data_IF_081469928217
#
_entry.id   IF_081469928217
#
_cell.length_a   1.000
_cell.length_b   1.000
_cell.length_c   1.000
_cell.angle_alpha   90.00
_cell.angle_beta   90.00
_cell.angle_gamma   90.00
#
_symmetry.space_group_name_H-M   'P 1'
#
loop_
_entity.id
_entity.type
_entity.pdbx_description
1 polymer ?
#
# COMPACT_ATOMS: atom_id res chain seq x y z
N UNK A 1 13.12 -3.79 5.82
CA UNK A 1 12.65 -3.30 4.92
C UNK A 1 12.76 -0.98 5.60
N UNK A 2 12.78 -0.52 4.79
CA UNK A 2 12.94 0.71 5.24
C UNK A 2 11.68 1.23 6.69
N UNK A 3 12.27 2.32 6.82
CA UNK A 3 11.40 2.89 8.51
C UNK A 3 9.71 2.91 7.64
N UNK A 4 9.62 3.70 6.75
CA UNK A 4 8.24 3.61 6.26
C UNK A 4 7.21 2.35 6.51
N UNK A 5 7.88 0.93 6.50
CA UNK A 5 7.19 0.05 6.33
C UNK A 5 6.60 -0.19 7.94
N UNK A 6 7.51 0.13 8.74
CA UNK A 6 7.20 -0.15 10.57
C UNK A 6 6.10 1.19 10.87
N UNK A 7 6.43 2.34 10.21
CA UNK A 7 5.21 3.10 10.45
C UNK A 7 4.15 2.74 9.83
N UNK A 8 3.81 2.61 8.95
CA UNK A 8 2.63 1.60 7.81
C UNK A 8 2.46 0.73 8.59
N UNK A 9 2.58 -0.50 9.26
CA UNK A 9 2.50 -1.50 9.69
C UNK A 9 1.93 -0.86 11.11
N UNK A 10 2.72 0.25 12.17
CA UNK A 10 1.71 0.53 13.55
C UNK A 10 0.58 1.09 13.12
N UNK A 11 0.69 1.68 12.32
CA UNK A 11 -1.07 2.68 11.98
C UNK A 11 -1.97 1.93 11.74
N UNK A 12 -1.72 0.90 10.61
CA UNK A 12 -2.88 -0.51 10.64
C UNK A 12 -2.85 -0.97 11.76
N UNK A 13 -1.53 -1.40 12.62
CA UNK A 13 -2.74 -2.18 13.97
C UNK A 13 -3.44 -1.02 15.12
N UNK A 14 -2.79 0.11 15.19
CA UNK A 14 -3.36 1.52 15.85
C UNK A 14 -5.12 1.30 15.07
N UNK A 15 -4.93 1.02 13.93
CA UNK A 15 -6.88 1.24 13.49
C UNK A 15 -7.41 0.15 13.93
N UNK A 16 -6.73 -1.43 13.34
CA UNK A 16 -7.42 -2.47 13.63
C UNK A 16 -7.73 -2.47 15.28
N UNK A 17 -6.95 -2.08 16.33
CA UNK A 17 -7.37 -2.19 18.06
C UNK A 17 -8.47 -0.95 18.24
N UNK A 18 -8.56 -0.07 17.21
CA UNK A 18 -9.31 0.98 17.51
C UNK A 18 -10.84 0.75 16.57
N UNK A 19 -10.85 -0.87 15.97
CA UNK A 19 -12.17 -1.36 15.74
C UNK A 19 -12.77 -2.50 16.33
N UNK A 20 -12.08 -3.35 17.33
CA UNK A 20 -12.47 -4.38 17.75
C UNK A 20 -11.96 -5.32 17.11
N UNK A 21 -10.56 -5.21 15.78
CA UNK A 21 -10.59 -6.67 15.10
C UNK A 21 -8.99 -7.14 15.89
N UNK A 22 -9.45 -8.36 15.60
CA UNK A 22 -8.08 -9.08 16.12
C UNK A 22 -7.27 -9.50 15.26
N UNK A 23 -6.08 -9.10 15.50
CA UNK A 23 -4.76 -9.52 14.55
C UNK A 23 -4.59 -11.51 14.55
N UNK A 24 -5.09 -12.67 13.99
CA UNK A 24 -4.53 -13.94 14.13
C UNK A 24 -3.73 -14.18 13.57
N UNK A 25 -2.63 -13.08 12.95
CA UNK A 25 -1.18 -13.80 12.41
C UNK A 25 -0.55 -12.21 11.64
N UNK A 26 0.66 -12.71 11.89
CA UNK A 26 1.24 -11.42 10.97
C UNK A 26 2.61 -12.18 10.43
N UNK A 27 3.47 -11.62 9.69
CA UNK A 27 4.62 -12.47 8.46
C UNK A 27 5.21 -11.47 8.03
N UNK A 28 6.38 -11.54 8.08
CA UNK A 28 7.28 -10.42 7.69
C UNK A 28 8.02 -11.38 6.35
N UNK A 29 7.57 -10.76 5.10
CA UNK A 29 7.72 -11.29 3.65
C UNK A 29 9.15 -10.81 3.29
N UNK A 30 10.65 -12.02 3.64
CA UNK A 30 11.77 -11.39 2.81
C UNK A 30 11.38 -11.05 1.13
N UNK A 31 12.30 -10.08 1.19
CA UNK A 31 12.42 -9.69 -0.43
C UNK A 31 10.90 -9.77 -0.76
N UNK A 32 10.35 -9.10 -0.40
CA UNK A 32 8.46 -8.98 -1.07
C UNK A 32 7.82 -10.39 -1.93
N UNK A 33 8.69 -11.28 -1.67
CA UNK A 33 8.43 -12.46 -2.59
C UNK A 33 7.03 -12.91 -2.82
N UNK A 34 6.06 -12.82 -3.51
CA UNK A 34 4.72 -13.39 -3.69
C UNK A 34 4.79 -14.52 -3.04
N UNK A 35 5.67 -15.58 -3.49
CA UNK A 35 5.56 -17.16 -3.67
C UNK A 35 5.38 -17.45 -2.05
N UNK A 36 6.43 -16.80 -1.40
CA UNK A 36 6.43 -16.73 0.06
C UNK A 36 4.90 -16.38 1.09
N UNK A 37 3.97 -14.59 0.22
CA UNK A 37 3.06 -14.64 0.87
C UNK A 37 1.97 -15.17 0.87
N UNK A 38 2.06 -15.70 -0.58
CA UNK A 38 1.12 -16.67 -1.23
C UNK A 38 0.75 -18.25 0.12
N UNK A 39 2.33 -18.67 0.58
CA UNK A 39 2.16 -19.91 1.55
C UNK A 39 1.86 -19.78 2.88
N UNK A 40 2.15 -18.10 2.81
CA UNK A 40 1.40 -18.20 4.55
C UNK A 40 0.24 -17.83 4.53
N UNK A 41 -0.63 -17.15 3.37
CA UNK A 41 -2.10 -17.03 3.37
C UNK A 41 -2.66 -18.50 3.39
N UNK A 42 -2.19 -19.65 2.73
CA UNK A 42 -2.22 -20.80 2.76
C UNK A 42 -2.58 -21.58 4.11
N UNK A 43 -1.21 -21.25 4.79
CA UNK A 43 -1.33 -21.66 6.22
C UNK A 43 -2.49 -20.75 7.25
N UNK A 44 -2.22 -20.15 6.78
CA UNK A 44 -3.65 -18.77 7.46
C UNK A 44 -5.18 -19.73 7.56
N UNK A 45 -5.15 -19.94 5.88
CA UNK A 45 -6.84 -20.48 5.22
C UNK A 45 -6.89 -21.71 5.81
N UNK A 46 -5.66 -22.61 6.28
CA UNK A 46 -5.95 -23.76 6.82
C UNK A 46 -6.24 -24.04 7.96
N UNK A 47 -5.96 -23.00 8.97
CA UNK A 47 -6.17 -22.91 10.23
C UNK A 47 -7.52 -22.17 10.57
N UNK A 48 -7.98 -20.81 10.15
CA UNK A 48 -8.92 -20.04 10.53
C UNK A 48 -10.25 -20.28 9.04
N UNK A 49 -9.28 -21.06 8.08
CA UNK A 49 -10.42 -20.93 7.23
C UNK A 49 -11.88 -19.60 6.56
N UNK A 50 -12.93 -20.21 6.73
CA UNK A 50 -13.58 -18.62 6.55
C UNK A 50 -13.65 -17.96 7.75
N UNK A 51 -13.79 -18.02 9.06
CA UNK A 51 -13.28 -17.61 10.28
C UNK A 51 -12.25 -16.09 9.53
N UNK A 52 -11.48 -15.82 8.91
CA UNK A 52 -10.18 -15.23 8.42
C UNK A 52 -11.10 -14.16 7.74
N UNK A 53 -11.56 -12.99 7.94
CA UNK A 53 -12.20 -12.04 7.30
C UNK A 53 -11.12 -11.13 6.04
N UNK A 54 -9.92 -10.41 6.58
CA UNK A 54 -8.79 -9.78 6.05
C UNK A 54 -7.53 -10.66 5.79
N UNK A 55 -6.69 -10.16 4.97
CA UNK A 55 -5.47 -10.35 4.66
C UNK A 55 -4.90 -9.10 4.36
N UNK A 56 -4.26 -8.18 5.22
CA UNK A 56 -3.25 -6.89 4.82
C UNK A 56 -2.16 -7.29 3.91
N UNK A 57 -1.78 -6.67 3.13
CA UNK A 57 -0.20 -7.15 2.47
C UNK A 57 0.15 -5.68 2.15
N UNK A 58 1.93 -5.27 2.63
CA UNK A 58 2.25 -4.33 2.22
C UNK A 58 3.27 -4.20 1.20
N UNK A 59 2.57 -4.82 0.31
CA UNK A 59 2.87 -3.98 -1.05
C UNK A 59 1.44 -4.80 -2.00
N UNK A 60 1.10 -4.83 -3.85
CA UNK A 60 0.13 -5.42 -4.30
C UNK A 60 1.25 -6.46 -4.95
N UNK A 61 2.25 -6.80 -4.88
CA UNK A 61 2.95 -7.65 -5.30
C UNK A 61 2.56 -9.37 -4.50
N UNK A 62 2.61 -8.92 -3.03
CA UNK A 62 2.91 -9.81 -2.24
C UNK A 62 0.66 -10.49 -2.39
N UNK A 63 -0.43 -9.03 -2.45
CA UNK A 63 -1.10 -9.84 -2.30
C UNK A 63 -1.95 -10.29 -3.85
N UNK A 64 -1.06 -10.30 -4.73
CA UNK A 64 -1.15 -11.47 -5.68
C UNK A 64 -1.00 -12.82 -5.65
N UNK A 65 0.06 -12.80 -4.67
CA UNK A 65 0.31 -14.29 -3.98
C UNK A 65 -0.87 -14.71 -3.34
N UNK A 66 -1.17 -14.16 -2.49
CA UNK A 66 -2.17 -14.08 -1.23
C UNK A 66 -3.39 -14.43 -2.42
N UNK A 67 -3.72 -13.36 -2.90
CA UNK A 67 -4.88 -13.46 -4.03
C UNK A 67 -5.28 -15.07 -4.79
N UNK A 68 -3.83 -15.71 -5.28
CA UNK A 68 -4.10 -16.76 -5.76
C UNK A 68 -4.29 -17.88 -4.57
N UNK A 69 -3.87 -17.76 -3.51
CA UNK A 69 -4.07 -18.57 -1.99
C UNK A 69 -5.75 -18.88 -1.96
N UNK A 70 -6.19 -17.80 -1.89
CA UNK A 70 -7.61 -17.37 -1.28
C UNK A 70 -8.23 -18.01 -2.23
N UNK A 71 -8.36 -17.90 -3.99
CA UNK A 71 -9.11 -18.47 -4.85
C UNK A 71 -9.04 -19.73 -5.67
N UNK A 72 -7.44 -20.71 -4.48
CA UNK A 72 -7.26 -22.11 -4.95
C UNK A 72 -7.89 -22.68 -3.40
N UNK A 73 -8.45 -21.91 -2.21
CA UNK A 73 -9.46 -22.15 -1.74
C UNK A 73 -10.67 -21.68 -1.65
N UNK A 74 -11.12 -21.39 -2.75
CA UNK A 74 -12.62 -21.04 -2.89
C UNK A 74 -13.41 -20.09 -1.88
N UNK A 75 -12.11 -19.13 -1.38
CA UNK A 75 -13.04 -17.95 -1.14
C UNK A 75 -12.78 -16.47 -1.09
N UNK A 76 -12.62 -16.79 -2.58
CA UNK A 76 -12.28 -15.20 -3.30
C UNK A 76 -13.61 -14.54 -3.15
N UNK A 77 -14.07 -13.38 -2.67
CA UNK A 77 -14.69 -12.30 -2.37
C UNK A 77 -15.03 -12.57 -0.52
N UNK A 78 -14.64 -13.31 -0.10
CA UNK A 78 -15.06 -14.09 1.30
C UNK A 78 -14.06 -13.11 2.59
N UNK A 79 -12.41 -13.67 2.14
CA UNK A 79 -11.36 -12.85 2.49
C UNK A 79 -11.07 -11.77 1.94
N UNK A 80 -11.02 -10.53 2.62
CA UNK A 80 -10.54 -9.22 1.74
C UNK A 80 -9.40 -9.17 1.82
N UNK A 81 -8.84 -8.62 0.88
CA UNK A 81 -7.56 -8.66 0.09
C UNK A 81 -7.03 -6.45 0.27
N UNK A 82 -5.71 -6.57 0.98
CA UNK A 82 -5.75 -4.94 1.12
C UNK A 82 -4.48 -4.87 0.30
N UNK A 83 -3.43 -3.65 -0.46
CA UNK A 83 -2.53 -4.17 -1.21
C UNK A 83 -1.78 -2.27 -0.50
N UNK A 84 -1.40 -2.51 -1.50
CA UNK A 84 -0.09 -1.33 -1.50
C UNK A 84 1.04 -1.07 -2.73
N UNK A 85 0.97 -0.02 -3.61
CA UNK A 85 1.75 0.58 -4.37
C UNK A 85 0.82 0.64 -5.68
N UNK A 86 -0.56 0.82 -6.08
CA UNK A 86 -1.06 0.47 -6.92
C UNK A 86 -0.96 -0.01 -8.28
N UNK A 87 -0.75 -1.13 -8.30
CA UNK A 87 -0.20 -1.87 -9.21
C UNK A 87 -1.23 -2.38 -10.35
N UNK A 88 -0.87 -2.15 -11.57
CA UNK A 88 -2.47 -2.15 -12.38
C UNK A 88 -2.96 -3.30 -12.28
N UNK A 89 -2.25 -4.76 -12.25
CA UNK A 89 -3.27 -6.16 -11.68
C UNK A 89 -4.11 -6.19 -10.03
N UNK A 90 -3.68 -5.18 -9.28
CA UNK A 90 -4.19 -4.66 -8.09
C UNK A 90 -5.45 -3.93 -8.81
N UNK A 91 -5.45 -2.48 -9.32
CA UNK A 91 -6.70 -1.89 -9.85
C UNK A 91 -7.78 -2.71 -10.41
N UNK A 92 -7.01 -4.03 -11.59
CA UNK A 92 -8.12 -4.83 -12.10
C UNK A 92 -8.49 -5.66 -11.20
N UNK A 93 -8.04 -5.96 -10.19
CA UNK A 93 -8.64 -6.58 -8.94
C UNK A 93 -9.57 -6.15 -8.37
N UNK A 94 -9.30 -5.04 -8.17
CA UNK A 94 -10.63 -3.67 -7.27
C UNK A 94 -12.17 -3.79 -8.49
N UNK A 95 -11.45 -3.54 -9.30
CA UNK A 95 -12.24 -3.69 -9.98
C UNK A 95 -13.19 -4.82 -10.70
N UNK A 96 -12.65 -6.16 -10.45
CA UNK A 96 -13.23 -7.40 -10.30
C UNK A 96 -13.80 -7.32 -9.06
N UNK A 97 -13.57 -7.14 -8.15
CA UNK A 97 -13.94 -7.28 -6.69
C UNK A 97 -13.45 -7.76 -6.20
N UNK A 98 -12.23 -8.61 -6.48
CA UNK A 98 -11.45 -9.61 -5.83
C UNK A 98 -10.24 -9.14 -5.18
N UNK A 99 -10.10 -7.55 -4.88
CA UNK A 99 -9.54 -7.05 -3.59
C UNK A 99 -10.06 -5.81 -3.41
N UNK A 100 -9.95 -5.49 -2.30
CA UNK A 100 -10.55 -4.23 -1.53
C UNK A 100 -9.86 -3.11 -1.87
N UNK A 101 -9.29 -2.72 -1.83
CA UNK A 101 -8.39 -1.36 -1.81
C UNK A 101 -6.77 -1.80 -2.19
N UNK A 102 -6.23 -0.51 -2.93
CA UNK A 102 -4.40 -0.52 -2.77
C UNK A 102 -4.21 1.03 -2.54
N UNK A 103 -2.75 1.24 -2.26
CA UNK A 103 -2.56 2.70 -2.54
C UNK A 103 -2.08 3.40 -2.95
N UNK A 104 -2.59 4.43 -3.41
CA UNK A 104 -1.74 5.24 -4.69
C UNK A 104 -0.51 6.24 -3.86
N UNK A 105 0.55 5.55 -4.12
CA UNK A 105 1.83 6.33 -4.02
C UNK A 105 2.40 7.02 -5.62
N UNK A 106 1.70 8.33 -5.98
CA UNK A 106 1.72 8.84 -6.97
C UNK A 106 3.29 8.80 -7.84
N UNK A 107 3.74 7.88 -8.55
CA UNK A 107 5.36 7.96 -9.21
C UNK A 107 5.07 9.13 -9.83
N UNK A 108 3.96 10.06 -10.15
CA UNK A 108 4.24 11.36 -11.60
C UNK A 108 4.47 12.34 -10.32
N UNK A 109 2.95 12.74 -8.89
CA UNK A 109 3.62 13.95 -8.71
C UNK A 109 4.51 13.59 -6.97
N UNK A 110 4.60 12.92 -6.91
CA UNK A 110 5.36 12.47 -6.08
C UNK A 110 6.53 12.84 -5.99
N UNK A 111 7.67 12.15 -7.52
CA UNK A 111 9.24 12.70 -7.20
C UNK A 111 9.15 14.53 -8.21
N UNK A 112 7.85 14.90 -8.95
CA UNK A 112 7.84 15.95 -9.14
C UNK A 112 8.12 17.39 -7.75
N UNK A 113 7.44 16.89 -6.60
CA UNK A 113 7.00 17.61 -5.44
C UNK A 113 8.61 17.44 -4.91
N UNK A 114 9.15 16.51 -4.95
CA UNK A 114 10.45 16.02 -4.22
C UNK A 114 11.58 16.65 -4.81
N UNK A 115 11.45 16.55 -6.10
CA UNK A 115 12.58 17.72 -7.10
C UNK A 115 12.61 18.82 -7.11
N UNK A 116 11.01 19.69 -6.91
CA UNK A 116 10.62 20.70 -7.46
C UNK A 116 11.09 21.52 -5.52
N UNK A 117 10.46 21.12 -4.97
CA UNK A 117 11.02 20.78 -3.26
C UNK A 117 12.55 21.49 -3.27
N UNK A 118 13.44 20.50 -3.86
CA UNK A 118 14.95 19.96 -3.43
C UNK A 118 15.68 21.44 -4.32
N UNK A 119 14.94 21.64 -5.44
CA UNK A 119 15.76 22.73 -6.29
C UNK A 119 15.60 24.19 -5.47
N UNK A 120 14.37 24.42 -5.17
CA UNK A 120 13.90 25.28 -4.55
C UNK A 120 14.83 25.92 -3.05
N UNK A 121 15.14 24.70 -2.50
CA UNK A 121 15.91 24.84 -1.47
C UNK A 121 17.34 24.78 -1.52
N UNK A 122 17.73 24.19 -2.53
CA UNK A 122 18.96 24.91 -3.07
C UNK A 122 19.30 25.81 -3.46
N UNK A 123 18.35 26.67 -4.39
CA UNK A 123 18.22 27.82 -4.73
C UNK A 123 18.08 29.14 -4.17
N UNK A 124 17.65 28.63 -2.46
CA UNK A 124 17.66 29.56 -1.70
C UNK A 124 16.46 30.08 -1.89
N UNK A 125 15.04 29.65 -2.47
CA UNK A 125 13.86 30.36 -2.73
C UNK A 125 13.16 29.49 -1.49
N UNK A 126 13.18 28.19 -1.12
CA UNK A 126 12.81 27.76 0.23
C UNK A 126 13.71 27.70 1.37
N UNK A 127 13.39 27.98 2.27
CA UNK A 127 14.31 27.52 3.55
C UNK A 127 13.71 26.21 4.47
N UNK A 128 14.63 25.74 5.38
CA UNK A 128 13.90 25.06 6.58
C UNK A 128 12.62 25.03 7.35
N UNK A 129 12.25 26.07 7.52
CA UNK A 129 10.79 27.28 7.80
C UNK A 129 9.93 26.59 7.06
N UNK A 130 10.15 26.34 5.28
CA UNK A 130 9.08 26.21 4.39
C UNK A 130 8.82 25.16 5.05
N UNK A 131 9.38 23.58 5.15
CA UNK A 131 9.04 22.49 5.37
C UNK A 131 7.71 22.39 6.17
N UNK A 132 6.78 21.36 6.27
CA UNK A 132 5.73 20.99 6.98
C UNK A 132 6.14 20.51 8.39
N UNK A 133 7.55 19.58 8.35
CA UNK A 133 7.82 19.07 9.43
C UNK A 133 9.60 19.12 9.45
N UNK A 134 9.77 18.58 10.57
CA UNK A 134 11.03 18.10 10.37
C UNK A 134 11.13 16.06 11.05
N UNK A 135 12.58 15.57 10.48
CA UNK A 135 12.68 14.48 10.76
C UNK A 135 13.98 14.19 11.58
N UNK A 136 14.43 13.36 12.22
CA UNK A 136 15.80 13.14 12.63
C UNK A 136 16.87 12.08 11.64
N UNK A 137 18.01 12.58 11.61
CA UNK A 137 18.61 12.29 10.43
C UNK A 137 19.35 11.21 10.82
N UNK A 138 20.53 10.33 10.78
CA UNK A 138 21.26 9.26 11.38
C UNK A 138 22.20 9.78 11.99
N UNK A 139 22.50 11.20 11.98
CA UNK A 139 23.46 11.71 13.11
C UNK A 139 22.85 12.53 14.16
N UNK A 140 21.63 12.15 14.28
CA UNK A 140 20.77 13.06 15.32
C UNK A 140 20.12 14.68 15.39
N UNK A 141 20.53 14.56 13.53
CA UNK A 141 20.19 15.82 13.39
C UNK A 141 18.56 16.18 12.86
N UNK A 142 17.94 17.26 13.20
CA UNK A 142 16.96 17.64 12.77
C UNK A 142 16.79 18.22 11.32
N UNK A 143 16.37 17.59 10.47
CA UNK A 143 16.44 18.35 9.27
C UNK A 143 15.01 18.83 8.36
N UNK A 144 15.03 19.09 7.41
CA UNK A 144 13.80 19.14 6.50
C UNK A 144 12.86 18.05 6.33
N UNK A 145 11.41 17.93 6.41
CA UNK A 145 10.87 16.88 6.43
C UNK A 145 9.76 16.94 5.41
N UNK A 146 9.34 16.46 3.62
CA UNK A 146 8.10 16.75 3.48
C UNK A 146 7.86 15.11 3.12
N UNK A 147 6.92 15.08 3.32
CA UNK A 147 5.58 14.31 3.21
C UNK A 147 4.59 13.94 2.27
N UNK A 148 4.13 13.12 1.42
CA UNK A 148 3.28 12.91 0.88
C UNK A 148 2.25 11.76 0.75
N UNK A 149 0.89 11.81 1.32
CA UNK A 149 -0.01 11.15 1.50
C UNK A 149 -0.58 9.87 0.49
N UNK A 150 -0.17 9.21 0.60
CA UNK A 150 -1.37 8.22 -0.56
C UNK A 150 -2.48 8.06 -0.54
N UNK A 151 -2.94 8.36 -1.41
CA UNK A 151 -4.36 7.93 -1.79
C UNK A 151 -4.99 6.37 -1.73
N UNK A 152 -6.06 5.81 -0.71
CA UNK A 152 -6.44 4.73 -0.77
C UNK A 152 -7.40 4.67 -2.02
N UNK A 153 -7.43 3.80 -2.89
CA UNK A 153 -7.85 3.58 -3.72
C UNK A 153 -8.89 2.02 -3.76
N UNK A 154 -10.27 2.52 -3.99
CA UNK A 154 -11.15 1.31 -3.90
C UNK A 154 -12.09 1.07 -5.32
N UNK A 155 -12.83 0.90 -5.37
CA UNK A 155 -14.06 0.49 -6.47
C UNK A 155 -14.53 1.98 -6.88
N UNK A 156 -14.86 2.68 -5.89
CA UNK A 156 -15.54 4.07 -5.76
C UNK A 156 -14.77 5.02 -6.25
N UNK A 157 -13.66 4.96 -6.23
CA UNK A 157 -12.33 6.28 -6.71
C UNK A 157 -11.40 5.67 -7.59
N UNK A 158 -11.71 4.77 -8.83
CA UNK A 158 -10.58 3.95 -9.82
C UNK A 158 -10.25 5.34 -10.67
N UNK A 159 -11.23 6.41 -11.22
CA UNK A 159 -10.95 7.67 -11.17
C UNK A 159 -9.25 8.48 -11.20
N UNK A 160 -9.34 8.23 -9.71
CA UNK A 160 -7.97 9.30 -9.38
C UNK A 160 -7.07 8.44 -9.89
N UNK A 161 -6.74 7.28 -10.43
CA UNK A 161 -5.34 6.23 -10.77
C UNK A 161 -5.50 6.97 -12.33
N UNK A 162 -6.64 7.18 -13.02
CA UNK A 162 -6.45 8.03 -14.20
C UNK A 162 -5.99 9.49 -14.63
N UNK A 163 -6.74 10.24 -13.61
CA UNK A 163 -6.96 11.24 -13.26
C UNK A 163 -5.11 11.96 -13.12
N UNK A 164 -4.47 11.01 -12.07
CA UNK A 164 -3.46 11.45 -11.71
C UNK A 164 -2.17 10.72 -12.66
N UNK A 165 -2.80 10.16 -13.75
CA UNK A 165 -1.93 9.69 -14.63
C UNK A 165 -0.89 8.68 -14.42
N UNK A 166 -1.25 7.57 -13.69
CA UNK A 166 -0.65 6.55 -13.37
C UNK A 166 -1.06 5.78 -14.61
N UNK A 167 -1.85 5.66 -15.28
CA UNK A 167 -2.85 4.35 -15.71
C UNK A 167 -4.05 4.72 -16.61
N UNK A 168 -3.82 4.72 -17.79
CA UNK A 168 -5.36 4.98 -18.93
C UNK A 168 -6.17 4.04 -18.48
N UNK A 169 -7.35 4.85 -19.35
CA UNK A 169 -8.36 4.05 -19.17
C UNK A 169 -8.81 2.51 -19.67
N UNK A 170 -7.67 2.50 -21.01
CA UNK A 170 -7.30 1.34 -21.65
C UNK A 170 -6.89 0.41 -20.78
N UNK A 171 -6.25 0.55 -20.06
CA UNK A 171 -4.78 -0.01 -19.71
C UNK A 171 -5.21 -1.15 -18.43
N UNK A 172 -6.69 -0.15 -17.90
CA UNK A 172 -7.47 -0.60 -16.80
C UNK A 172 -8.40 -1.75 -17.16
N UNK A 173 -9.59 -0.97 -17.68
CA UNK A 173 -10.52 -1.21 -18.35
C UNK A 173 -10.31 -2.47 -19.70
N UNK A 174 -9.43 -2.64 -20.41
CA UNK A 174 -9.09 -3.32 -21.64
C UNK A 174 -9.98 -2.80 -22.76
N UNK A 175 -11.02 -1.92 -22.94
CA UNK A 175 -11.54 -1.14 -24.18
C UNK A 175 -10.57 0.12 -24.90
#
# INVERSE_FOLDING_TARGET
GGTGVYNFHDGMLDSLANNDLEVVGEQWVENWDPSKAMSYAENWISIYGDELSAIFCMNDGMATGVSKAIDQAGLTGKIKICGQDCDLVAVQRIIAGTQESTILKSGVTYPRLITEAAIAYRLGEMTAADFPATTENSEGEQVPFLSYAGVIITKDNIDAVIEEGVYTKEEIYGE
#
